data_IF_406894147783
#
_entry.id   IF_406894147783
#
_cell.length_a   1.000
_cell.length_b   1.000
_cell.length_c   1.000
_cell.angle_alpha   90.00
_cell.angle_beta   90.00
_cell.angle_gamma   90.00
#
_symmetry.space_group_name_H-M   'P 1'
#
loop_
_entity.id
_entity.type
_entity.pdbx_description
1 polymer ?
#
# COMPACT_ATOMS: atom_id res chain seq x y z
N UNK A 1 -47.44 -54.34 -40.87
CA UNK A 1 -47.57 -53.63 -40.20
C UNK A 1 -47.31 -54.00 -38.55
N UNK A 2 -45.81 -53.75 -38.30
CA UNK A 2 -45.47 -53.59 -37.04
C UNK A 2 -44.50 -52.33 -37.10
N UNK A 3 -44.64 -51.39 -36.41
CA UNK A 3 -43.81 -50.25 -36.84
C UNK A 3 -42.76 -50.41 -35.62
N UNK A 4 -41.36 -50.57 -35.84
CA UNK A 4 -40.14 -50.68 -34.61
C UNK A 4 -40.22 -49.46 -34.37
N UNK A 5 -40.71 -49.11 -33.17
CA UNK A 5 -40.55 -48.23 -32.55
C UNK A 5 -39.34 -48.21 -30.94
N UNK A 6 -38.67 -48.32 -31.82
CA UNK A 6 -37.00 -48.21 -31.28
C UNK A 6 -37.14 -46.59 -31.30
N UNK A 7 -37.90 -45.63 -30.69
CA UNK A 7 -36.98 -44.51 -29.96
C UNK A 7 -36.23 -44.64 -28.52
N UNK A 8 -35.42 -44.95 -28.93
CA UNK A 8 -34.23 -45.00 -27.93
C UNK A 8 -34.14 -43.30 -27.51
N UNK A 9 -34.51 -42.65 -26.82
CA UNK A 9 -34.35 -41.74 -25.84
C UNK A 9 -33.72 -42.26 -24.20
N UNK A 10 -32.49 -43.32 -24.92
CA UNK A 10 -32.17 -44.02 -23.66
C UNK A 10 -30.68 -42.44 -23.13
N UNK A 11 -31.08 -41.51 -23.13
CA UNK A 11 -30.28 -40.61 -22.17
C UNK A 11 -30.84 -39.77 -20.99
N UNK A 12 -31.49 -40.49 -19.96
CA UNK A 12 -32.15 -40.12 -18.98
C UNK A 12 -31.71 -39.95 -17.32
N UNK A 13 -30.18 -39.93 -17.21
CA UNK A 13 -29.42 -38.99 -16.15
C UNK A 13 -29.04 -37.67 -16.72
N UNK A 14 -30.26 -36.50 -15.65
CA UNK A 14 -29.98 -35.54 -15.81
C UNK A 14 -29.73 -34.76 -14.16
N UNK A 15 -28.67 -33.74 -14.14
CA UNK A 15 -28.89 -33.23 -13.33
C UNK A 15 -30.22 -32.00 -12.97
N UNK A 16 -30.32 -32.18 -11.18
CA UNK A 16 -31.04 -30.59 -10.64
C UNK A 16 -29.44 -29.61 -10.34
N UNK A 17 -29.87 -28.44 -10.46
CA UNK A 17 -29.42 -27.62 -9.49
C UNK A 17 -27.71 -27.26 -9.49
N UNK A 18 -27.63 -27.89 -11.02
CA UNK A 18 -26.56 -27.37 -11.49
C UNK A 18 -25.83 -26.22 -11.16
N UNK A 19 -24.69 -25.82 -10.60
CA UNK A 19 -24.22 -24.50 -10.33
C UNK A 19 -23.95 -23.57 -11.10
N UNK A 20 -23.77 -22.16 -11.83
CA UNK A 20 -23.54 -21.07 -12.40
C UNK A 20 -22.63 -20.96 -12.54
N UNK A 21 -21.86 -20.61 -13.75
CA UNK A 21 -20.52 -19.89 -13.46
C UNK A 21 -20.63 -18.52 -12.59
N UNK A 22 -19.16 -18.47 -11.93
CA UNK A 22 -19.12 -17.39 -10.69
C UNK A 22 -17.84 -16.54 -10.96
N UNK A 23 -17.72 -14.93 -10.62
CA UNK A 23 -16.68 -14.40 -10.68
C UNK A 23 -16.44 -14.17 -9.07
N UNK A 24 -15.11 -14.29 -7.90
CA UNK A 24 -15.21 -13.84 -6.82
C UNK A 24 -13.84 -13.20 -6.89
N UNK A 25 -13.50 -12.62 -5.42
CA UNK A 25 -12.08 -12.51 -5.03
C UNK A 25 -11.30 -13.63 -3.96
N UNK A 26 -10.49 -13.96 -4.72
CA UNK A 26 -9.34 -15.16 -4.34
C UNK A 26 -9.49 -15.36 -2.55
N UNK A 27 -10.47 -14.46 -1.48
CA UNK A 27 -10.68 -14.58 -0.04
C UNK A 27 -12.45 -14.80 -0.04
N UNK A 28 -12.94 -15.29 -1.22
CA UNK A 28 -14.18 -15.28 -1.40
C UNK A 28 -14.53 -16.85 -2.09
N UNK A 29 -13.77 -17.65 -2.83
CA UNK A 29 -13.95 -18.58 -3.01
C UNK A 29 -14.59 -19.54 -2.34
N UNK A 30 -16.31 -19.80 -2.98
CA UNK A 30 -17.30 -21.32 -1.91
C UNK A 30 -16.93 -22.26 -2.59
N UNK A 31 -16.76 -23.13 -1.57
CA UNK A 31 -16.84 -24.69 -1.49
C UNK A 31 -17.61 -25.08 -2.68
N UNK A 32 -17.40 -26.52 -3.31
CA UNK A 32 -17.60 -27.04 -4.48
C UNK A 32 -19.37 -27.34 -3.69
N UNK A 33 -20.37 -27.07 -4.90
CA UNK A 33 -21.48 -27.06 -4.65
C UNK A 33 -22.09 -28.87 -4.80
N UNK A 34 -22.99 -28.98 -4.47
CA UNK A 34 -23.48 -30.54 -4.62
C UNK A 34 -24.64 -30.81 -5.26
N UNK A 35 -24.45 -30.51 -6.36
CA UNK A 35 -25.87 -30.79 -7.53
C UNK A 35 -26.36 -32.04 -7.51
N UNK A 36 -27.63 -32.67 -7.46
CA UNK A 36 -28.16 -33.75 -7.19
C UNK A 36 -28.56 -34.30 -8.93
N UNK A 37 -27.98 -35.31 -9.07
CA UNK A 37 -29.30 -36.19 -10.33
C UNK A 37 -29.86 -37.28 -10.40
N UNK A 38 -30.82 -37.49 -11.28
CA UNK A 38 -32.33 -38.40 -11.06
C UNK A 38 -31.94 -38.98 -12.59
N UNK A 39 -32.60 -40.24 -12.23
CA UNK A 39 -32.81 -41.13 -13.44
C UNK A 39 -33.92 -42.27 -13.52
N UNK A 40 -34.50 -42.02 -14.57
CA UNK A 40 -36.12 -42.64 -14.37
C UNK A 40 -36.26 -43.82 -13.93
N UNK A 41 -34.56 -44.63 -14.58
CA UNK A 41 -34.80 -46.15 -14.19
C UNK A 41 -33.94 -46.34 -13.02
N UNK A 42 -32.98 -46.06 -12.42
CA UNK A 42 -32.26 -45.61 -11.67
C UNK A 42 -32.35 -44.66 -10.59
N UNK A 43 -32.68 -45.90 -9.48
CA UNK A 43 -32.94 -45.09 -8.22
C UNK A 43 -31.44 -44.38 -7.30
N UNK A 44 -30.48 -45.00 -7.78
CA UNK A 44 -28.98 -44.70 -7.42
C UNK A 44 -28.16 -44.28 -8.06
N UNK A 45 -27.96 -42.92 -8.62
CA UNK A 45 -26.92 -42.42 -9.81
C UNK A 45 -26.09 -41.88 -8.71
N UNK A 46 -24.87 -42.33 -9.52
CA UNK A 46 -23.58 -41.91 -8.81
C UNK A 46 -22.99 -41.04 -9.47
N UNK A 47 -22.77 -39.57 -8.65
CA UNK A 47 -21.97 -38.57 -8.92
C UNK A 47 -20.66 -38.89 -8.82
N UNK A 48 -19.65 -38.24 -9.88
CA UNK A 48 -18.25 -37.97 -9.24
C UNK A 48 -17.54 -36.68 -9.59
N UNK A 49 -16.90 -35.80 -9.04
CA UNK A 49 -16.55 -34.88 -8.68
C UNK A 49 -15.13 -34.59 -8.85
N UNK A 50 -14.30 -33.42 -10.14
CA UNK A 50 -13.43 -33.21 -10.39
C UNK A 50 -13.15 -31.60 -11.00
N UNK A 51 -11.78 -31.34 -10.06
CA UNK A 51 -11.42 -30.15 -10.31
C UNK A 51 -10.46 -29.70 -11.22
N UNK A 52 -10.47 -28.57 -11.66
CA UNK A 52 -8.73 -28.32 -12.32
C UNK A 52 -9.04 -26.82 -12.45
N UNK A 53 -7.62 -26.43 -11.79
CA UNK A 53 -6.97 -25.09 -12.05
C UNK A 53 -6.57 -24.79 -13.39
N UNK A 54 -6.50 -23.90 -13.61
CA UNK A 54 -6.10 -23.05 -14.95
C UNK A 54 -5.64 -21.60 -14.79
N UNK A 55 -4.65 -21.57 -14.59
CA UNK A 55 -3.52 -19.54 -14.25
C UNK A 55 -4.45 -18.77 -15.22
N UNK A 56 -4.77 -17.37 -14.54
CA UNK A 56 -5.45 -16.54 -14.91
C UNK A 56 -4.46 -15.48 -15.64
N UNK A 57 -4.63 -14.28 -15.95
CA UNK A 57 -4.10 -13.20 -16.64
C UNK A 57 -2.87 -12.44 -15.49
N UNK A 58 -3.20 -12.81 -14.17
CA UNK A 58 -2.44 -11.91 -13.23
C UNK A 58 -2.04 -13.29 -12.39
N UNK A 59 -1.22 -13.18 -11.33
CA UNK A 59 -0.20 -14.15 -10.69
C UNK A 59 -1.32 -14.99 -9.62
N UNK A 60 -2.18 -14.05 -8.68
CA UNK A 60 -3.00 -14.17 -7.84
C UNK A 60 -4.56 -14.79 -8.48
N UNK A 61 -4.81 -14.26 -9.89
CA UNK A 61 -5.94 -14.67 -10.64
C UNK A 61 -6.37 -16.31 -10.94
N UNK A 62 -6.95 -16.94 -11.59
CA UNK A 62 -7.07 -18.19 -11.73
C UNK A 62 -8.23 -18.45 -11.83
N UNK A 63 -8.92 -19.47 -12.76
CA UNK A 63 -9.95 -20.41 -12.72
C UNK A 63 -10.16 -21.63 -12.42
N UNK A 64 -11.12 -21.81 -11.63
CA UNK A 64 -11.32 -23.50 -10.49
C UNK A 64 -12.78 -23.76 -12.09
N UNK A 65 -12.27 -24.99 -12.51
CA UNK A 65 -13.23 -25.78 -13.33
C UNK A 65 -13.69 -26.74 -12.68
N UNK A 66 -15.39 -26.85 -12.30
CA UNK A 66 -15.44 -27.70 -11.62
C UNK A 66 -16.58 -28.66 -12.21
N UNK A 67 -16.17 -30.10 -12.29
CA UNK A 67 -16.90 -31.14 -13.30
C UNK A 67 -17.52 -32.12 -12.48
N UNK A 68 -18.81 -32.38 -12.66
CA UNK A 68 -19.50 -32.92 -11.76
C UNK A 68 -20.72 -34.18 -12.91
N UNK A 69 -19.67 -35.61 -13.15
CA UNK A 69 -20.14 -36.40 -14.02
C UNK A 69 -21.16 -37.85 -13.13
N UNK A 70 -22.22 -37.44 -13.44
CA UNK A 70 -23.45 -38.32 -13.01
C UNK A 70 -23.70 -39.64 -14.22
N UNK A 71 -23.18 -40.97 -13.41
CA UNK A 71 -23.37 -41.78 -14.24
C UNK A 71 -24.65 -43.44 -14.00
N UNK A 72 -24.96 -43.94 -14.98
CA UNK A 72 -26.13 -44.56 -14.03
C UNK A 72 -25.59 -45.81 -13.86
N UNK A 73 -26.69 -46.57 -13.74
CA UNK A 73 -25.97 -48.61 -13.51
C UNK A 73 -25.89 -48.94 -14.92
N UNK A 74 -26.24 -48.32 -16.10
CA UNK A 74 -26.06 -48.87 -17.83
C UNK A 74 -24.91 -48.60 -18.20
N UNK A 75 -24.42 -47.50 -17.10
CA UNK A 75 -22.90 -46.35 -17.76
C UNK A 75 -23.49 -45.56 -18.44
N UNK A 76 -24.43 -45.05 -18.68
CA UNK A 76 -24.54 -43.55 -19.50
C UNK A 76 -24.65 -42.66 -18.49
N UNK A 77 -23.88 -41.64 -18.68
CA UNK A 77 -23.82 -40.28 -18.03
C UNK A 77 -23.95 -38.83 -19.00
N UNK A 78 -24.04 -37.96 -17.54
CA UNK A 78 -23.96 -36.84 -18.35
C UNK A 78 -23.33 -36.01 -17.14
N UNK A 79 -23.10 -34.46 -17.56
CA UNK A 79 -22.22 -33.75 -16.57
C UNK A 79 -22.88 -32.60 -16.68
N UNK A 80 -22.00 -31.84 -15.34
CA UNK A 80 -22.72 -30.33 -15.20
C UNK A 80 -21.48 -29.62 -15.15
N UNK A 81 -21.42 -28.49 -15.58
CA UNK A 81 -19.85 -27.85 -15.23
C UNK A 81 -19.85 -26.37 -14.69
N UNK A 82 -19.23 -25.71 -14.07
CA UNK A 82 -19.10 -24.78 -13.01
C UNK A 82 -17.50 -24.29 -13.49
N UNK A 83 -17.86 -22.97 -13.67
CA UNK A 83 -16.55 -22.42 -13.73
C UNK A 83 -16.51 -21.10 -13.08
N UNK A 84 -15.53 -21.38 -12.19
CA UNK A 84 -15.47 -20.08 -11.00
C UNK A 84 -14.00 -19.43 -10.96
N UNK A 85 -14.29 -18.18 -12.36
CA UNK A 85 -13.17 -16.84 -12.29
C UNK A 85 -12.84 -16.20 -10.94
N UNK A 86 -11.48 -16.70 -10.62
CA UNK A 86 -10.86 -16.06 -8.92
C UNK A 86 -9.51 -14.82 -10.31
N UNK A 87 -10.35 -13.75 -9.45
CA UNK A 87 -9.47 -12.45 -10.36
C UNK A 87 -9.38 -11.63 -8.81
N UNK A 88 -8.29 -11.09 -8.62
CA UNK A 88 -8.04 -9.99 -7.45
C UNK A 88 -7.85 -8.41 -8.14
N UNK A 89 -8.78 -7.85 -7.53
CA UNK A 89 -8.71 -6.16 -8.39
C UNK A 89 -8.92 -5.15 -6.85
N UNK A 90 -8.65 -6.00 -5.70
CA UNK A 90 -8.55 -4.83 -4.97
C UNK A 90 -6.62 -4.55 -4.50
N UNK A 91 -6.42 -3.13 -4.38
CA UNK A 91 -5.54 -2.53 -4.22
C UNK A 91 -4.60 -3.13 -2.30
N UNK A 92 -3.17 -3.44 -2.09
CA UNK A 92 -3.08 -3.30 -0.91
C UNK A 92 -3.76 -2.65 0.09
N UNK A 93 -3.58 -2.90 1.43
CA UNK A 93 -3.92 -1.73 2.25
C UNK A 93 -2.48 -1.24 3.17
N UNK A 94 -2.37 -0.45 3.56
CA UNK A 94 -1.35 0.32 4.25
C UNK A 94 -1.81 0.10 5.82
N UNK A 95 -0.91 -0.55 6.80
CA UNK A 95 -1.66 -0.53 7.99
C UNK A 95 -0.66 0.40 8.99
N UNK A 96 0.28 0.92 8.65
CA UNK A 96 0.92 1.86 9.36
C UNK A 96 1.57 3.40 8.39
N UNK A 97 0.98 4.02 7.94
CA UNK A 97 1.27 5.29 7.10
C UNK A 97 1.69 6.10 7.75
N UNK A 98 2.96 6.47 7.62
CA UNK A 98 3.23 7.42 8.64
C UNK A 98 2.91 8.69 8.70
N UNK A 99 2.36 9.69 9.67
CA UNK A 99 1.91 10.97 9.69
C UNK A 99 2.95 12.06 9.56
N UNK A 100 2.41 13.51 8.58
CA UNK A 100 3.30 14.39 8.61
C UNK A 100 3.31 14.63 9.84
N UNK A 101 5.31 15.58 9.75
CA UNK A 101 5.87 15.73 10.99
C UNK A 101 6.63 17.45 10.77
N UNK A 102 6.75 17.96 11.60
CA UNK A 102 7.51 19.05 11.69
C UNK A 102 8.81 19.00 12.18
N UNK A 103 10.23 19.54 11.87
CA UNK A 103 11.49 19.08 12.71
C UNK A 103 12.34 20.49 12.11
N UNK A 104 13.55 20.54 13.65
CA UNK A 104 13.93 21.93 13.18
C UNK A 104 15.20 21.19 12.32
N UNK A 105 16.02 21.91 11.17
CA UNK A 105 17.30 22.09 11.22
C UNK A 105 17.86 20.30 10.58
N UNK A 106 18.51 19.44 11.02
CA UNK A 106 18.97 18.69 10.53
C UNK A 106 18.45 17.04 11.51
N UNK A 107 17.37 17.76 12.36
CA UNK A 107 16.53 17.07 13.37
C UNK A 107 15.91 15.50 12.24
N UNK A 108 15.83 15.41 10.88
CA UNK A 108 15.04 15.30 9.87
C UNK A 108 15.21 13.21 9.88
N UNK A 109 14.66 12.62 10.75
CA UNK A 109 13.91 11.35 10.97
C UNK A 109 14.34 10.20 9.86
N UNK A 110 14.92 9.39 10.23
CA UNK A 110 15.01 8.23 8.69
C UNK A 110 13.35 7.77 7.81
N UNK A 111 13.56 7.77 7.21
CA UNK A 111 12.23 7.22 6.76
C UNK A 111 11.53 5.89 7.54
N UNK A 112 10.31 5.64 7.41
CA UNK A 112 9.88 4.99 8.06
C UNK A 112 9.28 3.80 7.17
N UNK A 113 9.14 2.35 7.84
CA UNK A 113 8.62 1.19 7.08
C UNK A 113 7.43 1.08 7.10
N UNK A 114 6.62 1.57 6.07
CA UNK A 114 5.07 0.77 6.77
C UNK A 114 5.33 -0.67 6.09
N UNK A 115 4.02 -0.96 6.45
CA UNK A 115 3.41 -1.89 6.07
C UNK A 115 2.16 -2.52 4.81
N UNK A 116 2.18 -3.40 4.59
CA UNK A 116 0.86 -3.20 3.66
C UNK A 116 0.12 -4.90 3.55
N UNK A 117 -0.90 -5.20 3.68
CA UNK A 117 -1.48 -6.44 3.61
C UNK A 117 -2.83 -6.64 2.42
N UNK A 118 -2.70 -6.86 1.13
CA UNK A 118 -3.44 -7.18 0.21
C UNK A 118 -4.80 -8.94 0.70
N UNK A 119 -5.88 -8.95 0.08
CA UNK A 119 -6.64 -10.06 0.56
C UNK A 119 -5.76 -11.27 -0.66
N UNK A 120 -5.57 -11.17 -1.36
CA UNK A 120 -4.82 -12.13 -2.70
C UNK A 120 -3.52 -12.71 -2.67
N UNK A 121 -2.84 -11.20 -1.90
CA UNK A 121 -1.52 -11.37 -2.13
C UNK A 121 -0.48 -11.33 -0.74
N UNK A 122 -0.14 -12.60 -0.39
CA UNK A 122 0.24 -12.36 0.98
C UNK A 122 1.85 -11.78 0.91
N UNK A 123 2.67 -11.17 0.11
CA UNK A 123 3.66 -10.49 -0.14
C UNK A 123 3.73 -9.30 -0.98
N UNK A 124 3.11 -8.48 -0.77
CA UNK A 124 2.75 -7.15 -0.98
C UNK A 124 3.91 -6.62 -1.13
N UNK A 125 4.61 -5.90 -2.58
CA UNK A 125 5.95 -5.00 -2.82
C UNK A 125 5.44 -3.83 -2.17
N UNK A 126 6.57 -2.84 -1.42
CA UNK A 126 6.62 -1.63 -1.54
C UNK A 126 7.85 -0.84 -2.05
N UNK A 127 7.29 0.03 -2.75
CA UNK A 127 8.53 0.62 -3.28
C UNK A 127 8.55 2.41 -2.47
N UNK A 128 9.84 3.12 -2.35
CA UNK A 128 9.90 4.05 -1.90
C UNK A 128 10.59 4.70 -2.33
N UNK A 129 10.10 6.53 -2.08
CA UNK A 129 10.58 7.51 -3.27
C UNK A 129 10.33 8.77 -2.18
N UNK A 130 11.33 9.71 -2.32
CA UNK A 130 11.28 11.03 -1.74
C UNK A 130 11.82 11.92 -2.47
N UNK A 131 10.98 13.30 -2.57
CA UNK A 131 11.36 14.42 -2.91
C UNK A 131 12.01 15.49 -2.19
N UNK A 132 12.79 16.45 -2.33
CA UNK A 132 12.77 16.96 -1.39
C UNK A 132 12.34 18.58 -2.35
N UNK A 133 11.53 19.59 -1.44
CA UNK A 133 10.90 20.84 -2.10
C UNK A 133 11.87 22.21 -1.43
N UNK A 134 12.64 23.02 -1.86
CA UNK A 134 12.99 24.06 -1.35
C UNK A 134 11.96 25.11 -0.57
N UNK A 135 12.08 25.26 0.55
CA UNK A 135 11.39 26.84 1.04
C UNK A 135 11.69 28.05 0.80
N UNK A 136 11.35 28.80 1.43
CA UNK A 136 11.50 30.20 1.34
C UNK A 136 12.66 30.50 2.18
N UNK A 137 12.70 30.06 2.91
CA UNK A 137 14.16 29.79 3.88
C UNK A 137 15.32 29.32 3.56
N UNK A 138 16.09 29.65 3.31
CA UNK A 138 17.60 28.80 2.93
C UNK A 138 18.05 27.49 3.70
N UNK A 139 17.32 27.50 5.14
CA UNK A 139 17.25 26.39 5.57
C UNK A 139 16.58 25.67 5.32
N UNK A 140 14.86 26.05 5.21
CA UNK A 140 13.81 25.91 5.39
C UNK A 140 13.43 24.62 3.82
N UNK A 141 12.61 23.83 4.21
CA UNK A 141 12.37 22.63 3.15
C UNK A 141 11.18 21.84 3.76
N UNK A 142 11.34 20.88 2.44
CA UNK A 142 9.81 19.81 2.52
C UNK A 142 10.40 18.85 1.94
N UNK A 143 10.48 17.65 2.74
CA UNK A 143 11.18 16.02 2.12
C UNK A 143 9.50 15.25 2.10
N UNK A 144 9.15 15.73 1.00
CA UNK A 144 7.63 14.39 0.70
C UNK A 144 7.87 13.42 0.18
N UNK A 145 8.09 12.20 1.10
CA UNK A 145 7.83 10.67 0.95
C UNK A 145 6.73 9.84 0.70
N UNK A 146 6.63 9.43 -0.72
CA UNK A 146 6.11 8.49 -1.20
C UNK A 146 6.10 7.14 -1.03
N UNK A 147 5.65 6.01 -0.03
CA UNK A 147 5.34 4.58 -0.48
C UNK A 147 4.11 4.55 -1.45
N UNK A 148 4.71 3.37 -2.40
CA UNK A 148 3.65 2.74 -3.46
C UNK A 148 3.94 1.39 -2.93
N UNK A 149 2.40 0.44 -2.42
CA UNK A 149 2.21 -0.74 -2.69
C UNK A 149 1.80 -1.26 -3.77
N UNK A 150 2.42 -2.26 -3.75
CA UNK A 150 1.74 -2.41 -5.05
C UNK A 150 1.89 -4.58 -5.44
N UNK A 151 0.64 -5.14 -5.38
CA UNK A 151 0.37 -6.57 -5.29
C UNK A 151 1.07 -7.47 -6.52
N UNK A 152 0.85 -8.83 -6.71
CA UNK A 152 1.38 -9.71 -7.88
C UNK A 152 -0.18 -9.38 -8.98
N UNK A 153 -0.97 -8.56 -9.01
CA UNK A 153 -2.23 -8.53 -10.23
C UNK A 153 -1.84 -6.87 -10.40
N UNK A 154 -1.22 -6.35 -10.17
CA UNK A 154 -0.55 -4.36 -10.14
C UNK A 154 -1.62 -3.38 -9.79
N UNK A 155 -2.79 -3.95 -8.80
CA UNK A 155 -3.21 -3.24 -8.30
C UNK A 155 -2.61 -2.30 -7.19
N UNK A 156 -2.65 -1.24 -7.05
CA UNK A 156 -2.04 -0.27 -6.29
C UNK A 156 -2.28 1.15 -4.97
N UNK A 157 -1.77 0.74 -4.32
CA UNK A 157 -2.17 2.02 -3.57
C UNK A 157 -0.57 2.88 -2.83
N UNK A 158 -0.95 4.27 -2.59
CA UNK A 158 -0.02 4.96 -1.83
C UNK A 158 -0.41 5.08 -0.63
N UNK A 159 1.04 5.77 -0.22
CA UNK A 159 1.38 6.48 1.67
C UNK A 159 1.75 7.63 1.47
N UNK A 160 1.79 8.86 1.89
CA UNK A 160 2.52 9.60 1.89
C UNK A 160 2.59 10.49 2.98
N UNK A 161 3.86 10.83 3.39
CA UNK A 161 4.62 12.14 4.27
C UNK A 161 4.96 13.35 4.17
N UNK A 162 4.49 14.35 4.41
CA UNK A 162 5.46 15.81 4.53
C UNK A 162 6.03 15.60 6.02
N UNK A 163 7.66 15.63 5.62
CA UNK A 163 8.30 16.06 6.51
C UNK A 163 9.00 17.56 6.30
N UNK A 164 8.21 18.94 7.11
CA UNK A 164 8.91 20.35 6.94
C UNK A 164 9.93 20.63 8.28
N UNK A 165 11.01 21.13 7.12
CA UNK A 165 12.26 21.42 8.26
C UNK A 165 12.32 23.14 8.22
N UNK A 166 12.39 23.31 9.53
CA UNK A 166 11.84 24.70 9.48
C UNK A 166 13.09 25.12 10.40
N UNK A 167 13.60 26.18 10.85
CA UNK A 167 14.37 26.81 11.85
C UNK A 167 13.47 27.97 12.40
N UNK A 168 13.05 27.18 13.69
CA UNK A 168 12.33 28.16 14.90
C UNK A 168 12.84 29.29 15.78
N UNK A 169 13.82 28.96 16.35
CA UNK A 169 15.43 29.38 16.95
C UNK A 169 16.03 30.20 16.67
N UNK A 170 16.40 31.83 17.60
CA UNK A 170 17.09 32.32 17.36
C UNK A 170 18.96 32.04 17.18
N UNK A 171 19.56 32.90 16.88
CA UNK A 171 20.76 32.95 17.33
C UNK A 171 21.34 33.08 18.38
N UNK A 172 22.35 32.44 19.31
CA UNK A 172 22.83 33.03 20.52
C UNK A 172 23.87 33.16 20.41
N UNK A 173 24.44 34.44 20.83
CA UNK A 173 25.72 35.52 21.47
C UNK A 173 26.25 34.24 22.19
N UNK A 174 27.78 34.37 22.45
CA UNK A 174 28.19 33.88 23.38
C UNK A 174 29.73 35.06 23.01
N UNK A 175 30.28 34.95 24.58
CA UNK A 175 31.47 36.10 24.54
C UNK A 175 31.08 37.13 24.15
N UNK A 176 29.73 38.08 24.67
CA UNK A 176 29.33 39.62 24.43
C UNK A 176 29.94 40.43 25.51
N UNK A 177 30.90 41.08 25.09
CA UNK A 177 31.42 42.08 25.82
C UNK A 177 30.48 42.58 26.74
N UNK A 178 31.22 42.79 28.42
CA UNK A 178 30.41 43.47 29.10
C UNK A 178 30.37 45.07 29.21
N UNK A 179 29.80 45.88 29.72
CA UNK A 179 29.94 47.34 29.68
C UNK A 179 31.50 47.96 30.62
N UNK A 180 32.08 48.56 30.13
CA UNK A 180 33.47 48.87 30.63
C UNK A 180 33.39 50.56 30.88
N UNK A 181 34.15 51.32 31.88
CA UNK A 181 34.25 52.56 31.61
C UNK A 181 35.74 52.94 31.37
N UNK A 182 36.21 53.68 30.67
CA UNK A 182 37.38 53.98 30.46
C UNK A 182 37.30 55.14 30.39
N UNK A 183 39.01 56.14 30.55
CA UNK A 183 39.13 56.87 30.61
C UNK A 183 39.11 57.23 28.65
N UNK A 184 39.73 59.07 28.26
CA UNK A 184 39.10 59.01 26.93
C UNK A 184 39.98 58.68 26.07
N UNK A 185 41.17 58.16 26.64
CA UNK A 185 42.74 57.68 25.62
C UNK A 185 42.40 56.11 25.83
N UNK A 186 41.64 55.53 26.58
CA UNK A 186 41.54 54.00 27.06
C UNK A 186 40.71 53.61 26.38
N UNK A 187 40.13 53.56 25.24
CA UNK A 187 38.74 52.67 25.17
C UNK A 187 39.28 51.50 23.93
N UNK A 188 39.13 50.56 24.61
CA UNK A 188 39.92 49.63 24.30
C UNK A 188 39.26 48.66 22.76
N UNK A 189 40.02 48.42 22.21
CA UNK A 189 39.55 47.77 21.11
C UNK A 189 38.05 47.20 21.16
N UNK A 190 37.24 47.03 19.87
CA UNK A 190 35.99 46.27 20.11
C UNK A 190 36.28 44.82 20.10
N UNK A 191 35.53 44.18 20.88
CA UNK A 191 35.24 42.74 20.98
C UNK A 191 34.40 41.86 19.90
N UNK A 192 35.44 41.08 19.99
CA UNK A 192 34.74 40.07 19.05
C UNK A 192 33.81 39.13 19.38
N UNK A 193 32.58 39.17 20.13
CA UNK A 193 32.19 37.91 19.90
C UNK A 193 31.47 37.18 19.05
N UNK A 194 31.01 35.65 19.28
CA UNK A 194 30.81 34.61 18.52
C UNK A 194 29.38 34.75 18.64
N UNK A 195 28.48 34.14 17.80
CA UNK A 195 27.14 33.51 17.78
C UNK A 195 27.15 32.48 16.57
N UNK A 196 25.97 31.58 17.43
CA UNK A 196 25.69 30.04 17.12
C UNK A 196 24.47 29.64 16.69
N UNK A 197 23.77 29.57 15.87
CA UNK A 197 22.48 29.02 15.86
C UNK A 197 22.33 27.17 15.58
N UNK A 198 21.45 26.39 15.67
CA UNK A 198 20.74 25.44 14.91
C UNK A 198 20.76 24.84 13.81
N UNK A 199 20.49 25.66 12.90
CA UNK A 199 20.44 25.93 11.80
C UNK A 199 21.07 26.31 11.08
N UNK A 200 21.53 27.53 11.44
CA UNK A 200 22.70 28.35 10.46
C UNK A 200 23.87 28.11 10.81
N UNK A 201 25.05 27.00 9.98
CA UNK A 201 26.53 27.64 10.33
C UNK A 201 27.22 28.79 10.28
N UNK A 202 26.84 29.81 9.52
CA UNK A 202 27.38 30.76 9.41
C UNK A 202 26.39 32.42 9.82
N UNK A 203 26.57 32.22 11.14
CA UNK A 203 25.70 33.68 12.11
C UNK A 203 26.30 34.65 11.57
N UNK A 204 25.83 36.01 10.89
CA UNK A 204 26.44 37.03 10.56
C UNK A 204 26.01 37.64 11.91
N UNK A 205 27.04 38.87 11.92
CA UNK A 205 27.26 39.36 13.51
C UNK A 205 27.39 41.00 13.23
N UNK A 206 26.53 42.19 12.98
CA UNK A 206 26.80 43.31 12.94
C UNK A 206 27.52 44.00 13.96
N UNK A 207 28.24 45.04 13.91
CA UNK A 207 29.18 45.79 14.66
C UNK A 207 29.00 47.07 14.51
N UNK A 208 28.50 47.92 15.70
CA UNK A 208 28.84 49.56 15.30
C UNK A 208 28.76 49.60 16.61
N UNK A 209 29.82 51.04 16.31
CA UNK A 209 30.11 51.88 17.31
C UNK A 209 29.58 53.28 17.35
N UNK A 210 29.32 54.03 18.40
CA UNK A 210 29.18 55.31 18.40
C UNK A 210 29.59 56.06 19.87
N UNK A 211 29.78 57.16 19.51
CA UNK A 211 30.19 57.97 20.63
C UNK A 211 29.16 58.67 21.01
N UNK A 212 28.47 58.30 22.74
CA UNK A 212 27.80 59.48 22.93
C UNK A 212 28.17 60.16 23.65
N UNK A 213 27.53 62.11 23.41
CA UNK A 213 28.50 62.68 24.70
C UNK A 213 27.69 62.83 25.46
N UNK A 214 27.82 62.23 26.93
CA UNK A 214 27.00 62.72 28.07
C UNK A 214 26.68 63.80 28.63
N UNK A 215 25.12 63.83 28.77
CA UNK A 215 24.27 65.14 28.92
C UNK A 215 24.86 65.69 30.21
N UNK A 216 25.61 66.63 30.04
CA UNK A 216 26.52 67.65 31.14
C UNK A 216 24.95 67.99 32.07
#
# INVERSE_FOLDING_TARGET
MYSNRNDKRYKSTSFANCPTNITVECNAVPTAASPTATDNCDTQVTINYSEQKANGSCVDGYELIRTWTATDNCNNSSQCTQTVTVRDTKAPVFANCPTNITVECNAVPTAASPTATDNCDLQVTINYSEQKANGSCVDGYELIRTWTATDNCNNSSQCTQTVTVRDTKAPVFANCPTNVTVECNEVPTAASPSATDNCDTQVTINYSEQKQMAAV
#
